data_IF_217530864273
#
_entry.id   IF_217530864273
#
_cell.length_a   1.000
_cell.length_b   1.000
_cell.length_c   1.000
_cell.angle_alpha   90.00
_cell.angle_beta   90.00
_cell.angle_gamma   90.00
#
_symmetry.space_group_name_H-M   'P 1'
#
loop_
_entity.id
_entity.type
_entity.pdbx_description
1 polymer ?
#
# COMPACT_ATOMS: atom_id res chain seq x y z
N UNK A 1 -8.66 -3.67 -5.36
CA UNK A 1 -7.27 -3.16 -5.48
C UNK A 1 -7.41 -1.73 -4.83
N UNK A 2 -6.78 -1.84 -3.59
CA UNK A 2 -6.79 -0.42 -3.02
C UNK A 2 -5.41 -0.08 -2.83
N UNK A 3 -5.90 1.25 -2.77
CA UNK A 3 -4.39 2.42 -2.67
C UNK A 3 -4.36 2.75 -1.43
N UNK A 4 -3.58 2.94 -0.79
CA UNK A 4 -3.26 3.42 0.61
C UNK A 4 -2.27 4.52 0.77
N UNK A 5 -2.09 5.78 1.44
CA UNK A 5 -0.63 6.09 2.06
C UNK A 5 -0.46 6.32 3.53
N UNK A 6 -1.45 5.44 4.41
CA UNK A 6 -1.12 5.21 5.85
C UNK A 6 -1.29 3.64 6.06
N UNK A 7 -0.28 3.41 7.32
CA UNK A 7 -0.24 2.08 7.64
C UNK A 7 -1.48 1.19 8.40
N UNK A 8 -2.63 2.48 8.69
CA UNK A 8 -4.11 2.18 9.01
C UNK A 8 -5.07 1.95 7.88
N UNK A 9 -4.60 2.46 7.42
CA UNK A 9 -5.29 2.17 5.96
C UNK A 9 -4.77 0.86 4.96
N UNK A 10 -3.40 1.10 4.67
CA UNK A 10 -3.35 -0.78 4.58
C UNK A 10 -3.83 -1.96 5.55
N UNK A 11 -3.45 -1.72 6.93
CA UNK A 11 -4.23 -2.74 7.82
C UNK A 11 -5.70 -2.94 7.52
N UNK A 12 -6.66 -2.20 6.96
CA UNK A 12 -7.93 -2.33 7.08
C UNK A 12 -8.12 -2.71 5.25
N UNK A 13 -7.48 -2.56 4.34
CA UNK A 13 -7.19 -3.42 3.16
C UNK A 13 -6.91 -4.93 2.89
N UNK A 14 -5.81 -4.68 3.76
CA UNK A 14 -5.32 -6.31 4.22
C UNK A 14 -6.47 -6.92 4.78
N UNK A 15 -6.74 -6.42 6.05
CA UNK A 15 -8.17 -7.19 6.72
C UNK A 15 -9.24 -7.70 5.47
N UNK A 16 -9.45 -6.69 4.90
CA UNK A 16 -10.74 -6.67 3.72
C UNK A 16 -10.18 -7.86 2.37
N UNK A 17 -9.29 -8.78 3.24
CA UNK A 17 -8.61 -9.43 1.90
C UNK A 17 -8.11 -8.43 0.41
N UNK A 18 -8.08 -7.50 0.08
CA UNK A 18 -7.86 -6.72 -0.86
C UNK A 18 -6.64 -7.15 -1.53
N UNK A 19 -6.47 -6.55 -2.09
CA UNK A 19 -4.77 -6.47 -2.89
C UNK A 19 -4.78 -4.79 -2.28
N UNK A 20 -3.85 -4.76 -2.33
CA UNK A 20 -3.08 -3.30 -1.21
C UNK A 20 -1.32 -2.93 -2.03
N UNK A 21 -2.13 -1.67 -2.09
CA UNK A 21 -0.38 -1.06 -2.73
C UNK A 21 -0.50 0.50 -1.91
N UNK A 22 0.67 0.18 -1.33
CA UNK A 22 1.15 1.36 -0.66
C UNK A 22 1.67 2.51 -1.27
N UNK A 23 1.45 3.74 -1.32
CA UNK A 23 2.41 4.72 -2.01
C UNK A 23 2.38 5.90 -0.60
N UNK A 24 3.88 6.04 -0.09
CA UNK A 24 3.55 6.62 1.57
C UNK A 24 3.84 7.89 1.34
N UNK A 25 2.91 8.75 1.80
CA UNK A 25 2.91 10.63 1.55
C UNK A 25 4.06 10.87 2.99
N UNK A 26 3.15 10.74 4.57
CA UNK A 26 3.70 11.21 5.61
C UNK A 26 5.18 9.92 6.17
N UNK A 27 4.65 8.47 6.48
CA UNK A 27 5.33 7.61 7.18
C UNK A 27 5.30 7.38 6.13
N UNK A 28 6.64 6.24 6.30
CA UNK A 28 6.92 5.31 5.90
C UNK A 28 6.06 3.80 6.14
N UNK A 29 5.84 2.67 5.44
CA UNK A 29 5.41 1.35 5.83
C UNK A 29 5.88 1.07 6.96
N UNK A 30 5.48 0.25 8.00
CA UNK A 30 6.34 -0.61 9.16
C UNK A 30 6.09 -1.85 8.48
N UNK A 31 7.42 -2.65 9.28
CA UNK A 31 8.01 -3.47 8.69
C UNK A 31 6.64 -4.58 8.50
N UNK A 32 5.68 -5.04 8.95
CA UNK A 32 4.54 -5.31 8.92
C UNK A 32 3.66 -5.43 7.55
N UNK A 33 3.48 -4.00 7.09
CA UNK A 33 2.94 -3.62 5.61
C UNK A 33 4.23 -4.08 4.72
N UNK A 34 5.17 -3.85 5.00
CA UNK A 34 6.54 -3.90 4.44
C UNK A 34 6.32 -5.36 3.64
N UNK A 35 5.99 -6.70 4.70
CA UNK A 35 5.63 -7.71 4.44
C UNK A 35 4.60 -7.88 3.78
N UNK A 36 3.49 -7.76 3.73
CA UNK A 36 2.10 -8.27 3.63
C UNK A 36 1.49 -7.35 2.17
N UNK A 37 2.15 -6.01 2.17
CA UNK A 37 1.96 -5.30 0.52
C UNK A 37 1.94 -5.88 -0.18
N UNK A 38 1.02 -5.94 -1.34
CA UNK A 38 1.60 -6.24 -2.98
C UNK A 38 2.36 -5.40 -3.56
N UNK A 39 2.56 -4.08 -3.55
CA UNK A 39 3.39 -3.03 -3.98
C UNK A 39 3.26 -1.87 -2.98
N UNK A 40 4.68 -1.67 -2.71
CA UNK A 40 4.93 -0.11 -2.22
C UNK A 40 5.28 0.62 -3.29
N UNK A 41 5.24 1.51 -3.92
CA UNK A 41 5.45 2.66 -4.13
C UNK A 41 6.16 3.91 -4.19
N UNK A 42 6.79 4.55 -4.69
CA UNK A 42 7.36 5.82 -4.32
C UNK A 42 6.35 6.92 -4.47
N UNK A 43 5.46 6.79 -5.78
CA UNK A 43 4.72 7.81 -6.24
C UNK A 43 3.39 6.86 -6.58
N UNK A 44 2.46 7.82 -7.26
CA UNK A 44 1.10 6.97 -7.93
C UNK A 44 1.55 6.59 -9.49
N UNK A 45 2.09 7.36 -9.84
CA UNK A 45 2.17 7.62 -11.09
C UNK A 45 2.85 6.09 -11.25
N UNK A 46 3.84 5.25 -10.64
CA UNK A 46 4.58 3.84 -10.91
C UNK A 46 3.11 2.94 -10.56
N UNK A 47 2.14 3.19 -10.50
CA UNK A 47 0.65 2.26 -10.76
C UNK A 47 0.32 2.20 -11.86
N UNK A 48 0.58 2.97 -12.78
CA UNK A 48 0.44 2.99 -14.24
C UNK A 48 0.45 1.72 -15.09
N UNK A 49 1.91 1.03 -14.19
CA UNK A 49 2.47 -0.20 -15.22
C UNK A 49 1.94 -1.56 -14.58
N UNK A 50 0.92 -0.90 -13.20
CA UNK A 50 0.29 -2.61 -12.88
C UNK A 50 -0.85 -2.72 -13.15
N UNK A 51 -1.39 -1.89 -14.38
CA UNK A 51 -3.22 -1.68 -15.03
C UNK A 51 -3.11 -2.80 -16.13
#
# INVERSE_FOLDING_TARGET
MVFEDSNNGMRAGLSAGCVCVMVPDLLPAEAEIEQKADHILGSLDQSIALL
#
